data_IF_455164606171
#
_entry.id   IF_455164606171
#
_cell.length_a   1.000
_cell.length_b   1.000
_cell.length_c   1.000
_cell.angle_alpha   90.00
_cell.angle_beta   90.00
_cell.angle_gamma   90.00
#
_symmetry.space_group_name_H-M   'P 1'
#
loop_
_entity.id
_entity.type
_entity.pdbx_description
1 polymer ?
#
# COMPACT_ATOMS: atom_id res chain seq x y z
N UNK A 1 8.39 -4.27 -2.67
CA UNK A 1 10.18 -4.49 -2.66
C UNK A 1 10.62 -5.21 -3.38
N UNK A 2 10.16 -6.63 -3.40
CA UNK A 2 10.88 -7.96 -3.91
C UNK A 2 10.73 -7.51 -5.63
N UNK A 3 9.57 -6.69 -5.97
CA UNK A 3 9.14 -6.75 -7.61
C UNK A 3 10.18 -5.46 -8.21
N UNK A 4 10.47 -4.62 -7.36
CA UNK A 4 11.06 -3.34 -7.28
C UNK A 4 12.75 -4.18 -7.59
N UNK A 5 12.92 -4.82 -6.51
CA UNK A 5 14.44 -5.02 -6.34
C UNK A 5 14.81 -5.97 -7.68
N UNK A 6 14.22 -7.10 -8.02
CA UNK A 6 14.42 -7.89 -8.97
C UNK A 6 14.18 -7.19 -10.66
N UNK A 7 13.30 -6.16 -10.71
CA UNK A 7 13.25 -5.08 -11.80
C UNK A 7 14.57 -4.22 -12.06
N UNK A 8 14.94 -4.24 -11.00
CA UNK A 8 16.80 -3.05 -10.55
C UNK A 8 17.71 -4.50 -11.18
N UNK A 9 17.51 -5.59 -10.63
CA UNK A 9 19.01 -6.53 -11.00
C UNK A 9 18.58 -6.89 -12.74
N UNK A 10 17.87 -6.61 -13.28
CA UNK A 10 17.27 -6.90 -14.56
C UNK A 10 17.69 -5.91 -15.31
N UNK A 11 17.56 -4.62 -14.81
CA UNK A 11 17.91 -3.60 -15.55
C UNK A 11 19.34 -3.60 -15.25
N UNK A 12 20.30 -3.45 -14.03
CA UNK A 12 21.48 -3.30 -14.14
C UNK A 12 22.41 -4.40 -15.20
N UNK A 13 21.58 -5.60 -15.26
CA UNK A 13 22.19 -6.64 -15.99
C UNK A 13 22.11 -6.85 -17.59
N UNK A 14 21.30 -5.40 -17.51
CA UNK A 14 21.07 -5.14 -18.87
C UNK A 14 20.20 -6.68 -19.55
N UNK A 15 19.26 -6.98 -19.00
CA UNK A 15 18.49 -7.93 -19.32
C UNK A 15 17.00 -7.20 -19.63
N UNK A 16 16.78 -6.43 -18.79
CA UNK A 16 15.73 -4.95 -19.39
C UNK A 16 16.16 -3.61 -19.50
N UNK A 17 15.56 -3.06 -20.34
CA UNK A 17 15.45 -1.73 -20.16
C UNK A 17 15.08 -0.90 -19.36
N UNK A 18 15.48 0.58 -18.51
CA UNK A 18 14.52 0.88 -17.68
C UNK A 18 13.08 1.45 -17.97
N UNK A 19 12.91 1.51 -19.09
CA UNK A 19 11.94 2.07 -19.86
C UNK A 19 10.72 0.80 -19.51
N UNK A 20 11.13 -0.16 -19.93
CA UNK A 20 10.48 -1.27 -19.76
C UNK A 20 10.26 -2.00 -18.19
N UNK A 21 11.26 -1.44 -17.31
CA UNK A 21 10.95 -1.86 -16.22
C UNK A 21 9.64 -1.04 -15.80
N UNK A 22 9.68 0.06 -15.67
CA UNK A 22 8.62 1.15 -15.48
C UNK A 22 7.50 0.74 -16.46
N UNK A 23 7.26 0.37 -17.34
CA UNK A 23 5.81 -0.39 -17.80
C UNK A 23 5.28 -1.44 -16.94
N UNK A 24 6.22 -2.17 -16.27
CA UNK A 24 6.19 -3.47 -15.57
C UNK A 24 5.58 -2.64 -14.30
N UNK A 25 6.08 -1.81 -13.69
CA UNK A 25 5.34 -0.96 -12.68
C UNK A 25 4.25 -0.85 -12.58
N UNK A 26 3.87 0.15 -13.81
CA UNK A 26 2.63 0.69 -13.95
C UNK A 26 1.81 -0.44 -14.06
N UNK A 27 1.74 -1.50 -14.57
CA UNK A 27 1.12 -2.71 -14.70
C UNK A 27 0.31 -3.49 -13.64
N UNK A 28 1.37 -3.52 -12.57
CA UNK A 28 1.77 -3.75 -11.23
C UNK A 28 0.62 -3.17 -10.76
N UNK A 29 0.30 -1.97 -10.32
CA UNK A 29 -0.16 -1.22 -10.19
C UNK A 29 -1.81 -1.34 -10.49
N UNK A 30 -1.78 -1.61 -11.52
CA UNK A 30 -2.96 -1.61 -12.23
C UNK A 30 -3.38 -3.56 -12.10
N UNK A 31 -3.32 -4.17 -11.54
CA UNK A 31 -3.76 -5.09 -11.32
C UNK A 31 -3.79 -5.65 -10.10
N UNK A 32 -2.77 -4.86 -9.19
CA UNK A 32 -2.81 -5.14 -7.44
C UNK A 32 -3.97 -4.17 -7.17
N UNK A 33 -4.70 -2.80 -7.91
CA UNK A 33 -6.06 -2.50 -7.80
C UNK A 33 -6.83 -2.76 -7.78
N UNK A 34 -7.04 -3.89 -8.96
CA UNK A 34 -8.12 -4.92 -9.70
C UNK A 34 -8.20 -6.06 -8.75
N UNK A 35 -7.44 -6.89 -8.28
CA UNK A 35 -6.91 -8.17 -7.38
C UNK A 35 -7.49 -7.53 -6.09
N UNK A 36 -7.32 -6.27 -5.24
CA UNK A 36 -7.71 -5.75 -4.10
C UNK A 36 -9.34 -5.62 -4.13
N UNK A 37 -9.95 -5.37 -5.30
CA UNK A 37 -11.29 -4.42 -5.13
C UNK A 37 -12.05 -6.24 -5.56
N UNK A 38 -11.64 -6.64 -6.25
CA UNK A 38 -12.05 -7.95 -7.07
C UNK A 38 -12.62 -9.36 -5.96
N UNK A 39 -11.29 -9.53 -5.37
CA UNK A 39 -11.07 -10.56 -4.34
C UNK A 39 -10.84 -10.14 -3.00
N UNK A 40 -10.83 -9.28 -2.46
CA UNK A 40 -10.62 -8.86 -1.28
C UNK A 40 -11.89 -8.84 -0.51
N UNK A 41 -12.11 -9.40 0.43
CA UNK A 41 -13.27 -9.05 1.31
C UNK A 41 -13.35 -8.80 2.59
N UNK A 42 -12.48 -9.70 3.33
CA UNK A 42 -12.03 -9.15 4.69
C UNK A 42 -11.84 -7.57 5.21
N UNK A 43 -12.37 -8.07 6.70
CA UNK A 43 -12.47 -6.60 6.95
C UNK A 43 -11.64 -6.56 8.26
N UNK A 44 -10.98 -5.01 8.49
CA UNK A 44 -10.53 -4.53 9.69
C UNK A 44 -10.92 -3.68 10.35
N UNK A 45 -10.83 -3.52 11.81
CA UNK A 45 -11.07 -2.68 12.64
C UNK A 45 -9.63 -2.39 13.31
N UNK A 46 -9.53 -0.88 13.02
CA UNK A 46 -8.04 -0.54 13.64
C UNK A 46 -8.64 0.54 14.88
N UNK A 47 -8.31 0.87 15.81
CA UNK A 47 -8.60 1.23 17.63
C UNK A 47 -7.18 2.07 17.71
N UNK A 48 -7.09 3.24 18.17
CA UNK A 48 -5.36 3.14 18.76
C UNK A 48 -5.80 5.12 18.81
N UNK A 49 -4.51 5.46 19.47
CA UNK A 49 -4.58 6.71 19.97
C UNK A 49 -3.81 7.51 18.86
N UNK A 50 -4.41 8.53 18.56
CA UNK A 50 -4.05 9.06 16.86
C UNK A 50 -3.09 10.43 17.99
N UNK A 51 -1.51 10.15 17.37
CA UNK A 51 -0.26 10.70 17.56
C UNK A 51 -0.30 12.09 16.80
N UNK A 52 -0.54 11.89 15.56
CA UNK A 52 -0.10 12.80 14.29
C UNK A 52 -1.79 12.63 12.91
N UNK A 53 -1.60 13.41 12.29
CA UNK A 53 -2.44 13.21 10.84
C UNK A 53 -1.83 14.73 10.36
N UNK A 54 -1.60 14.23 8.93
CA UNK A 54 -1.82 14.97 7.62
C UNK A 54 -2.38 14.86 6.79
N UNK A 55 -2.85 15.42 6.29
CA UNK A 55 -3.35 15.80 4.43
C UNK A 55 -2.70 16.71 3.74
N UNK A 56 -2.28 16.02 2.50
CA UNK A 56 -1.44 16.63 1.47
C UNK A 56 -1.65 15.94 0.00
N UNK A 57 -1.55 16.62 -1.11
CA UNK A 57 -1.99 15.98 -2.39
C UNK A 57 -2.96 14.72 -2.63
N UNK A 58 -3.79 14.92 -1.80
CA UNK A 58 -4.77 13.82 -1.80
C UNK A 58 -4.73 12.76 -0.67
N UNK A 59 -3.38 12.70 -0.51
CA UNK A 59 -3.09 11.34 0.88
C UNK A 59 -3.47 11.76 2.12
N UNK A 60 -4.34 10.80 3.21
CA UNK A 60 -3.79 10.88 4.18
C UNK A 60 -2.77 10.40 5.00
N UNK A 61 -2.05 11.30 5.56
CA UNK A 61 -0.88 10.06 6.36
C UNK A 61 -1.32 10.47 8.32
N UNK A 62 -1.90 9.06 8.90
CA UNK A 62 -1.76 9.16 10.05
C UNK A 62 -1.06 8.65 11.09
N UNK A 63 -0.55 8.97 11.96
CA UNK A 63 0.57 8.12 13.25
C UNK A 63 -0.40 7.87 14.26
N UNK A 64 -0.79 6.44 14.48
CA UNK A 64 -1.27 5.79 16.11
C UNK A 64 -0.29 5.33 16.83
N UNK A 65 -0.90 5.74 18.37
CA UNK A 65 -0.20 4.82 19.20
C UNK A 65 -0.96 3.79 19.88
N UNK A 66 -0.58 2.41 20.29
CA UNK A 66 -1.44 1.26 20.64
C UNK A 66 -2.41 1.56 20.24
N UNK A 67 -2.13 1.00 18.70
CA UNK A 67 -3.14 0.12 18.15
C UNK A 67 -3.01 -0.91 17.97
N UNK A 68 -5.05 -1.17 18.19
CA UNK A 68 -5.32 -3.04 18.41
C UNK A 68 -6.03 -2.74 16.65
N UNK A 69 -5.46 -3.69 16.32
CA UNK A 69 -6.28 -4.43 15.02
C UNK A 69 -6.70 -5.73 14.94
N UNK A 70 -8.19 -5.70 14.55
CA UNK A 70 -9.13 -6.77 15.01
C UNK A 70 -9.57 -6.96 13.33
N UNK A 71 -9.35 -8.28 13.08
CA UNK A 71 -10.40 -9.00 11.92
C UNK A 71 -10.91 -10.13 12.60
N UNK A 72 -11.89 -11.06 11.92
CA UNK A 72 -12.64 -12.19 12.26
C UNK A 72 -11.28 -13.00 12.75
N UNK A 73 -10.25 -13.22 12.45
CA UNK A 73 -9.43 -14.53 12.34
C UNK A 73 -8.55 -14.23 13.42
N UNK A 74 -8.27 -12.49 13.49
CA UNK A 74 -6.90 -12.17 14.37
C UNK A 74 -6.88 -10.67 15.29
N UNK A 75 -6.52 -10.77 16.44
CA UNK A 75 -6.53 -9.52 17.10
C UNK A 75 -4.93 -9.43 17.60
N UNK A 76 -4.41 -8.44 17.32
CA UNK A 76 -3.03 -7.69 17.34
C UNK A 76 -3.08 -6.22 17.93
N UNK A 77 -2.12 -6.24 18.89
CA UNK A 77 -1.61 -5.41 19.51
C UNK A 77 -0.06 -4.50 19.16
N UNK A 78 -0.56 -3.39 18.70
CA UNK A 78 0.87 -2.78 17.91
C UNK A 78 1.09 -1.53 18.34
N UNK A 79 2.46 -1.19 18.87
CA UNK A 79 2.91 -0.07 19.81
C UNK A 79 2.92 1.54 18.87
N UNK A 80 2.74 1.02 17.69
CA UNK A 80 2.90 2.39 16.80
C UNK A 80 3.04 2.16 15.21
N UNK A 81 1.73 2.37 14.14
CA UNK A 81 1.38 2.41 12.83
C UNK A 81 1.35 3.60 12.46
N UNK A 82 1.62 3.51 10.75
CA UNK A 82 1.56 5.05 10.22
C UNK A 82 0.36 4.21 9.33
N UNK A 83 -0.49 4.60 8.90
CA UNK A 83 -1.37 4.99 7.81
C UNK A 83 -1.41 5.75 6.90
N UNK A 84 -1.04 5.54 5.60
CA UNK A 84 -1.24 6.01 4.42
C UNK A 84 -2.58 5.68 3.51
N UNK A 85 -3.06 6.68 3.09
CA UNK A 85 -4.79 6.27 2.69
C UNK A 85 -4.59 7.64 1.25
N UNK A 86 -4.75 6.60 -0.25
CA UNK A 86 -4.92 7.61 -1.01
C UNK A 86 -6.58 8.06 -1.06
N UNK A 87 -7.29 8.94 -1.95
CA UNK A 87 -8.63 8.99 -2.32
C UNK A 87 -8.51 8.20 -3.48
N UNK A 88 -9.27 7.33 -3.08
CA UNK A 88 -10.08 6.21 -4.48
C UNK A 88 -10.64 6.85 -5.97
N UNK A 89 -11.46 8.67 -5.47
CA UNK A 89 -11.53 8.93 -6.89
C UNK A 89 -10.55 9.36 -7.75
N UNK A 90 -9.33 8.90 -7.65
CA UNK A 90 -8.40 9.37 -8.19
C UNK A 90 -7.87 7.90 -8.96
N UNK A 91 -8.56 7.12 -8.26
CA UNK A 91 -8.42 5.43 -9.45
C UNK A 91 -9.06 4.89 -10.80
N UNK A 92 -10.24 6.17 -11.12
CA UNK A 92 -11.45 6.25 -11.83
C UNK A 92 -11.61 7.19 -13.10
N UNK A 93 -9.94 7.87 -12.71
CA UNK A 93 -9.50 8.98 -14.12
C UNK A 93 -8.72 8.10 -14.74
#
# INVERSE_FOLDING_TARGET
MCLTETLDEMVQSGTLSPELAIQVLVQFDKSMTEALEAQVKSKVTIKGHLHTYRFCDNVWTFILQDALFKSEELQENVSRVKIVACDSKLLTQ
#
